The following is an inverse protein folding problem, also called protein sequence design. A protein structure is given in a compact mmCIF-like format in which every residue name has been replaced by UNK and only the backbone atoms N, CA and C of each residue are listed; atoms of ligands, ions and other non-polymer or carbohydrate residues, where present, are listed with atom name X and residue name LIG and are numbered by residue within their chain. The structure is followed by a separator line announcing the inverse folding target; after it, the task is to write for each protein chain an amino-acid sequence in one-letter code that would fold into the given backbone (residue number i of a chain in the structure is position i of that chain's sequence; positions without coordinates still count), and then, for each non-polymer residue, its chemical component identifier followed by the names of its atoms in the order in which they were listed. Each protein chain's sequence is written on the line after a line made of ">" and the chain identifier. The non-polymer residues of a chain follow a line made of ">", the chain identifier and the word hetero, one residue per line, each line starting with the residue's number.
data_IF_823674434795
#
_entry.id   IF_823674434795
#
_cell.length_a   1.000
_cell.length_b   1.000
_cell.length_c   1.000
_cell.angle_alpha   90.00
_cell.angle_beta   90.00
_cell.angle_gamma   90.00
#
_symmetry.space_group_name_H-M   'P 1'
#
loop_
_entity.id
_entity.type
_entity.pdbx_description
1 polymer ?
#
# COMPACT_ATOMS: atom_id res chain seq x y z
N UNK A 1 4.35 -27.49 24.83
CA UNK A 1 6.25 -27.04 25.01
C UNK A 1 6.28 -26.62 24.16
N UNK A 2 6.27 -25.56 23.22
CA UNK A 2 6.41 -25.25 22.41
C UNK A 2 8.26 -24.71 22.29
N UNK A 3 8.49 -25.53 21.60
CA UNK A 3 10.47 -25.21 21.63
C UNK A 3 10.67 -24.55 20.79
N UNK A 4 10.97 -23.35 21.20
CA UNK A 4 11.75 -22.10 20.53
C UNK A 4 13.00 -21.92 19.78
N UNK A 5 13.15 -22.32 18.71
CA UNK A 5 14.71 -22.19 17.96
C UNK A 5 14.87 -20.64 17.17
N UNK A 6 16.04 -20.60 17.84
CA UNK A 6 16.69 -18.89 17.55
C UNK A 6 16.90 -18.91 16.37
N UNK A 7 16.74 -18.05 15.65
CA UNK A 7 17.28 -17.63 14.20
C UNK A 7 17.42 -16.63 14.17
N UNK A 8 18.89 -16.15 13.30
CA UNK A 8 19.69 -15.24 13.08
C UNK A 8 19.70 -14.40 11.72
N UNK A 9 18.96 -13.98 11.40
CA UNK A 9 19.60 -13.72 9.49
C UNK A 9 19.76 -11.93 9.35
N UNK A 10 20.72 -11.53 8.34
CA UNK A 10 20.75 -10.22 8.45
C UNK A 10 19.75 -9.82 7.40
N UNK A 11 19.20 -8.88 7.84
CA UNK A 11 18.38 -7.34 6.90
C UNK A 11 18.40 -6.30 6.67
N UNK A 12 18.33 -6.01 5.43
CA UNK A 12 18.61 -4.25 5.18
C UNK A 12 17.55 -3.43 6.31
N UNK A 13 18.39 -2.25 6.71
CA UNK A 13 17.81 -1.21 8.10
C UNK A 13 16.13 -1.08 7.29
N UNK A 14 16.18 -1.26 6.20
CA UNK A 14 14.86 -0.46 5.81
C UNK A 14 13.45 -1.16 6.28
N UNK A 15 13.69 -2.87 5.68
CA UNK A 15 13.50 -3.90 6.15
C UNK A 15 12.68 -4.14 7.50
N UNK A 16 13.85 -4.10 8.63
CA UNK A 16 13.30 -3.67 9.84
C UNK A 16 12.55 -2.84 10.11
N UNK A 17 12.65 -1.48 9.61
CA UNK A 17 11.80 -0.62 10.33
C UNK A 17 10.36 -0.77 9.41
N UNK A 18 10.37 -1.29 8.64
CA UNK A 18 8.93 -2.03 7.51
C UNK A 18 8.13 -2.87 8.43
N UNK A 19 9.28 -3.34 9.38
CA UNK A 19 8.52 -4.81 9.81
C UNK A 19 7.97 -4.15 11.71
N UNK A 20 9.04 -3.11 12.12
CA UNK A 20 8.95 -2.31 13.10
C UNK A 20 7.23 -1.90 13.12
N UNK A 21 6.94 -1.16 11.97
CA UNK A 21 6.08 -0.61 11.92
C UNK A 21 4.53 -1.52 12.04
N UNK A 22 4.82 -2.14 11.12
CA UNK A 22 4.02 -3.72 11.44
C UNK A 22 3.58 -3.91 12.42
N UNK A 23 4.82 -4.44 13.20
CA UNK A 23 4.20 -4.56 14.52
C UNK A 23 3.64 -3.96 14.94
N UNK A 24 3.70 -2.67 15.42
CA UNK A 24 3.08 -1.64 16.18
C UNK A 24 1.98 -1.50 15.30
N UNK A 25 1.60 -1.59 14.38
CA UNK A 25 0.09 -1.50 13.55
C UNK A 25 -0.66 -2.93 14.31
N UNK A 26 -0.07 -4.00 14.25
CA UNK A 26 -0.74 -5.19 14.73
C UNK A 26 -0.52 -5.67 16.23
N UNK A 27 -0.10 -4.60 16.73
CA UNK A 27 0.07 -4.92 18.28
C UNK A 27 0.76 -5.81 19.15
N UNK A 28 2.16 -6.31 17.75
CA UNK A 28 2.53 -7.27 18.56
C UNK A 28 4.45 -7.09 18.20
N UNK A 29 5.24 -7.92 19.31
CA UNK A 29 6.28 -7.98 19.13
C UNK A 29 7.17 -8.47 17.47
N UNK A 30 8.08 -7.47 17.59
CA UNK A 30 8.96 -8.02 16.42
C UNK A 30 8.95 -9.00 15.99
N UNK A 31 9.28 -9.81 16.98
CA UNK A 31 9.56 -11.47 16.59
C UNK A 31 8.54 -12.21 16.15
N UNK A 32 7.25 -11.77 16.69
CA UNK A 32 5.74 -12.01 16.83
C UNK A 32 5.14 -12.01 14.78
N UNK A 33 5.51 -10.99 14.80
CA UNK A 33 5.44 -10.21 13.68
C UNK A 33 6.32 -11.00 12.68
N UNK A 34 7.74 -11.36 12.75
CA UNK A 34 8.00 -11.88 11.72
C UNK A 34 7.70 -13.34 11.77
N UNK A 35 7.57 -14.33 13.17
CA UNK A 35 7.34 -15.54 12.82
C UNK A 35 5.77 -15.49 12.70
N UNK A 36 4.27 -14.72 12.65
CA UNK A 36 3.57 -15.09 11.79
C UNK A 36 3.95 -14.86 10.02
N UNK A 37 4.62 -13.66 10.42
CA UNK A 37 4.69 -13.94 7.90
C UNK A 37 4.70 -14.75 7.33
N UNK A 38 6.30 -15.37 8.91
CA UNK A 38 7.22 -16.81 8.04
C UNK A 38 5.99 -17.89 7.96
N UNK A 39 5.20 -17.97 8.94
CA UNK A 39 4.37 -19.10 9.11
C UNK A 39 3.39 -19.13 8.18
N UNK A 40 2.84 -17.61 8.07
CA UNK A 40 1.47 -17.63 6.47
C UNK A 40 3.17 -17.71 5.46
N UNK A 41 3.79 -17.45 5.07
CA UNK A 41 4.80 -18.15 3.76
C UNK A 41 4.81 -19.42 3.40
N UNK A 42 5.05 -20.13 4.59
CA UNK A 42 4.95 -21.30 4.37
C UNK A 42 3.49 -22.56 4.63
N UNK A 43 2.30 -21.36 4.89
CA UNK A 43 1.10 -22.21 4.84
C UNK A 43 0.63 -22.04 3.37
N UNK A 44 0.30 -23.82 3.00
CA UNK A 44 -0.30 -24.01 1.80
C UNK A 44 -1.55 -23.25 1.53
N UNK A 45 -2.27 -23.08 2.04
CA UNK A 45 -3.51 -22.36 2.26
C UNK A 45 -3.84 -21.44 2.58
N UNK A 46 -2.34 -20.87 3.00
CA UNK A 46 -2.45 -19.08 2.54
C UNK A 46 -2.51 -18.41 1.19
N UNK A 47 -3.56 -17.84 0.90
CA UNK A 47 -3.57 -17.08 -0.82
C UNK A 47 -1.93 -16.88 -0.80
N UNK A 48 -1.03 -17.36 -1.67
CA UNK A 48 0.26 -17.24 -2.23
C UNK A 48 -0.06 -15.63 -2.84
N UNK A 49 0.19 -14.49 -2.33
CA UNK A 49 -0.13 -13.13 -2.60
C UNK A 49 0.76 -13.36 -4.42
N UNK A 50 -0.66 -13.31 -5.35
CA UNK A 50 0.16 -12.88 -7.34
C UNK A 50 0.96 -12.68 -7.26
N UNK A 51 2.11 -13.76 -7.52
CA UNK A 51 3.36 -13.43 -8.67
C UNK A 51 1.89 -13.30 -9.69
N UNK A 52 2.43 -12.50 -10.50
CA UNK A 52 1.23 -11.97 -11.83
C UNK A 52 0.77 -13.05 -12.71
N UNK A 53 0.26 -13.28 -13.20
CA UNK A 53 -0.62 -14.27 -14.49
C UNK A 53 -1.35 -15.70 -14.00
N UNK A 54 -2.58 -15.81 -13.51
CA UNK A 54 -3.71 -15.85 -14.03
C UNK A 54 -5.08 -15.50 -13.30
N UNK A 55 -5.50 -14.72 -13.96
CA UNK A 55 -6.81 -14.16 -13.86
C UNK A 55 -8.31 -15.54 -13.23
N UNK A 56 -8.61 -15.79 -12.37
CA UNK A 56 -9.64 -16.42 -11.61
C UNK A 56 -10.53 -15.10 -11.46
N UNK A 57 -11.23 -15.50 -12.43
CA UNK A 57 -12.68 -15.27 -12.08
C UNK A 57 -13.12 -15.55 -10.46
N UNK A 58 -12.94 -14.67 -9.76
CA UNK A 58 -13.89 -14.56 -8.37
C UNK A 58 -14.49 -13.09 -8.94
N UNK A 59 -15.87 -13.21 -8.71
CA UNK A 59 -16.92 -12.00 -8.94
C UNK A 59 -16.67 -11.42 -8.23
N UNK A 60 -15.94 -10.28 -8.58
CA UNK A 60 -16.12 -9.04 -7.71
C UNK A 60 -17.21 -8.47 -8.10
N UNK A 61 -18.16 -8.49 -7.42
CA UNK A 61 -19.61 -7.92 -7.19
C UNK A 61 -19.43 -6.65 -7.18
N UNK A 62 -19.30 -5.95 -8.01
CA UNK A 62 -18.97 -4.05 -7.89
C UNK A 62 -20.54 -3.77 -8.54
N UNK A 63 -21.37 -4.62 -8.52
CA UNK A 63 -22.27 -4.35 -9.96
C UNK A 63 -23.08 -3.49 -9.14
N UNK A 64 -23.09 -2.91 -7.82
CA UNK A 64 -23.75 -2.07 -7.17
C UNK A 64 -22.54 -0.88 -6.23
N UNK A 65 -21.49 -0.84 -7.25
CA UNK A 65 -20.50 0.17 -6.83
C UNK A 65 -20.89 1.50 -7.76
N UNK A 66 -21.73 2.24 -7.32
CA UNK A 66 -21.88 3.54 -8.16
C UNK A 66 -20.54 4.00 -7.69
N UNK A 67 -20.17 4.82 -8.96
CA UNK A 67 -18.90 5.55 -8.93
C UNK A 67 -19.44 6.84 -9.39
N UNK A 68 -19.70 7.77 -7.70
CA UNK A 68 -20.02 9.12 -8.03
C UNK A 68 -19.46 9.81 -9.15
N UNK A 69 -19.92 10.51 -10.16
CA UNK A 69 -19.61 10.93 -11.52
C UNK A 69 -19.39 12.23 -11.04
N UNK A 70 -18.20 12.50 -10.34
CA UNK A 70 -17.78 14.26 -9.68
C UNK A 70 -18.35 14.85 -11.22
N UNK A 71 -18.60 15.94 -10.91
CA UNK A 71 -19.80 17.04 -12.20
C UNK A 71 -18.10 17.28 -12.51
N UNK A 72 -18.11 17.77 -14.23
CA UNK A 72 -16.71 18.53 -14.99
C UNK A 72 -16.96 19.60 -14.32
N UNK A 73 -15.35 19.87 -13.73
CA UNK A 73 -14.80 21.21 -13.83
C UNK A 73 -15.83 22.32 -14.54
N UNK A 74 -16.42 23.86 -13.78
CA UNK A 74 -17.01 24.29 -14.43
C UNK A 74 -15.97 25.22 -15.22
N UNK A 75 -16.34 26.61 -16.32
CA UNK A 75 -15.59 27.05 -16.98
C UNK A 75 -15.03 28.52 -16.14
N UNK A 76 -16.03 28.80 -14.81
CA UNK A 76 -15.07 29.35 -13.93
C UNK A 76 -14.09 28.99 -12.85
N UNK A 77 -13.84 27.35 -12.53
CA UNK A 77 -13.11 27.05 -12.09
C UNK A 77 -11.61 26.35 -13.04
N UNK A 78 -12.38 26.01 -14.43
CA UNK A 78 -10.78 25.80 -15.52
C UNK A 78 -10.33 27.10 -15.56
N UNK A 79 -10.97 28.16 -15.74
CA UNK A 79 -10.24 29.46 -15.56
C UNK A 79 -9.42 29.88 -14.44
N UNK A 80 -10.38 29.81 -13.16
CA UNK A 80 -9.30 29.78 -11.92
C UNK A 80 -7.98 28.97 -12.25
N UNK A 81 -7.91 27.69 -12.42
CA UNK A 81 -6.56 26.01 -12.31
C UNK A 81 -5.72 27.16 -13.78
N UNK A 82 -6.10 28.00 -15.07
CA UNK A 82 -5.45 28.28 -15.98
C UNK A 82 -4.48 29.25 -15.31
N UNK A 83 -5.37 30.51 -14.16
CA UNK A 83 -4.35 31.57 -13.54
C UNK A 83 -3.58 31.08 -13.02
N UNK A 84 -3.77 29.91 -11.99
CA UNK A 84 -2.74 29.47 -10.93
C UNK A 84 -1.94 28.83 -11.72
N UNK A 85 -1.74 27.84 -12.57
CA UNK A 85 -0.81 27.33 -13.20
C UNK A 85 -0.23 28.71 -13.77
N UNK A 86 -0.46 28.90 -15.16
CA UNK A 86 0.32 30.54 -15.00
C UNK A 86 1.12 31.25 -14.27
N UNK A 87 0.59 31.74 -13.16
CA UNK A 87 0.57 32.29 -11.89
C UNK A 87 2.26 31.52 -11.36
N UNK A 88 2.11 30.40 -11.27
CA UNK A 88 3.07 29.94 -11.09
C UNK A 88 4.59 29.64 -11.98
N UNK A 89 4.24 29.97 -13.56
CA UNK A 89 4.58 29.73 -14.51
C UNK A 89 6.01 30.96 -14.31
N UNK A 90 5.10 32.07 -13.64
CA UNK A 90 5.63 33.30 -13.92
C UNK A 90 6.40 33.89 -12.88
N UNK A 91 6.06 33.41 -11.68
CA UNK A 91 6.88 33.35 -10.38
C UNK A 91 8.40 32.31 -10.20
N UNK A 92 8.72 31.38 -11.53
CA UNK A 92 9.78 30.61 -11.75
C UNK A 92 10.37 31.45 -12.15
N UNK A 93 10.47 32.83 -13.11
CA UNK A 93 11.13 33.40 -13.90
C UNK A 93 11.79 35.16 -13.17
N UNK A 94 12.28 34.91 -12.15
CA UNK A 94 12.84 35.91 -11.40
C UNK A 94 14.56 35.32 -10.57
N UNK A 95 15.10 35.87 -11.33
CA UNK A 95 16.60 36.50 -10.94
C UNK A 95 17.56 35.07 -10.71
#
# INVERSE_FOLDING_TARGET
>A
MSEITTLTVKIPVELKELIRNAAAEAEHSLSAEVAARLEESFNPAAPKGKKAAKATEHEIDNQHLAEDSEPALTAKEIKKLRTLLNARKTTGKKK
#
